data_IF_643939167847
#
_entry.id   IF_643939167847
#
_cell.length_a   1.000
_cell.length_b   1.000
_cell.length_c   1.000
_cell.angle_alpha   90.00
_cell.angle_beta   90.00
_cell.angle_gamma   90.00
#
_symmetry.space_group_name_H-M   'P 1'
#
loop_
_entity.id
_entity.type
_entity.pdbx_description
1 polymer ?
#
# COMPACT_ATOMS: atom_id res chain seq x y z
N UNK A 1 23.41 66.58 25.98
CA UNK A 1 24.29 67.12 25.73
C UNK A 1 25.62 66.39 24.97
N UNK A 2 25.37 66.44 24.13
CA UNK A 2 25.82 67.29 22.36
C UNK A 2 25.68 66.33 21.35
N UNK A 3 25.26 66.72 20.39
CA UNK A 3 24.96 67.16 19.45
C UNK A 3 26.24 67.76 18.59
N UNK A 4 26.19 66.47 17.71
CA UNK A 4 26.89 67.34 16.08
C UNK A 4 26.41 65.93 15.01
N UNK A 5 25.79 66.69 14.22
CA UNK A 5 25.70 66.39 12.59
C UNK A 5 27.11 67.26 12.18
N UNK A 6 26.74 66.75 10.62
CA UNK A 6 27.06 65.73 9.41
C UNK A 6 28.51 66.52 8.89
N UNK A 7 28.72 65.73 8.11
CA UNK A 7 29.62 65.66 6.18
C UNK A 7 29.31 65.32 4.93
N UNK A 8 28.66 66.29 4.49
CA UNK A 8 28.74 66.03 2.73
C UNK A 8 29.99 65.47 1.95
N UNK A 9 29.62 64.87 1.32
CA UNK A 9 30.42 64.35 -0.47
C UNK A 9 31.39 65.11 -0.76
N UNK A 10 32.37 64.44 -1.61
CA UNK A 10 31.72 64.45 -2.72
C UNK A 10 31.18 63.32 -4.17
N UNK A 11 30.74 63.68 -4.93
CA UNK A 11 30.17 62.81 -6.01
C UNK A 11 31.65 62.74 -7.07
N UNK A 12 31.86 61.70 -7.73
CA UNK A 12 32.66 61.56 -9.06
C UNK A 12 31.64 60.56 -9.67
N UNK A 13 30.80 60.71 -10.85
CA UNK A 13 30.33 59.38 -11.60
C UNK A 13 32.12 58.81 -12.71
N UNK A 14 31.44 57.98 -13.04
CA UNK A 14 32.00 57.49 -14.03
C UNK A 14 31.02 56.56 -14.79
N UNK A 15 30.58 56.79 -15.92
CA UNK A 15 29.66 56.13 -16.91
C UNK A 15 30.51 55.13 -17.56
N UNK A 16 30.50 53.88 -17.46
CA UNK A 16 30.83 52.94 -18.20
C UNK A 16 29.69 51.67 -18.41
N UNK A 17 29.41 52.27 -20.08
CA UNK A 17 28.92 51.38 -20.51
C UNK A 17 29.11 50.08 -20.71
N UNK A 18 28.66 49.37 -19.85
CA UNK A 18 29.32 47.86 -20.34
C UNK A 18 27.89 46.77 -20.19
N UNK A 19 27.88 46.88 -21.62
CA UNK A 19 27.79 45.68 -23.19
C UNK A 19 27.03 44.39 -22.15
N UNK A 20 26.55 44.47 -21.44
CA UNK A 20 26.50 42.61 -21.24
C UNK A 20 25.45 42.34 -21.59
N UNK A 21 26.35 40.39 -22.06
CA UNK A 21 25.58 39.57 -23.31
C UNK A 21 24.37 39.04 -22.67
N UNK A 22 23.02 39.49 -23.65
CA UNK A 22 22.02 38.74 -23.48
C UNK A 22 21.84 37.14 -22.81
N UNK A 23 22.75 36.56 -22.02
CA UNK A 23 22.50 35.46 -21.27
C UNK A 23 21.29 35.17 -20.76
N UNK A 24 20.47 35.89 -19.85
CA UNK A 24 19.55 36.08 -19.29
C UNK A 24 18.15 35.16 -19.93
N UNK A 25 17.78 35.06 -21.43
CA UNK A 25 16.97 34.31 -21.73
C UNK A 25 17.07 33.00 -21.72
N UNK A 26 18.27 32.63 -22.03
CA UNK A 26 18.43 31.18 -22.05
C UNK A 26 18.89 30.12 -20.86
N UNK A 27 19.07 31.22 -19.47
CA UNK A 27 19.42 30.45 -18.17
C UNK A 27 17.89 30.29 -17.45
N UNK A 28 16.62 31.49 -18.17
CA UNK A 28 15.46 31.41 -17.95
C UNK A 28 14.93 30.18 -18.70
N UNK A 29 14.80 29.94 -19.39
CA UNK A 29 14.65 28.58 -20.59
C UNK A 29 15.17 27.26 -19.68
N UNK A 30 16.24 27.05 -19.37
CA UNK A 30 16.41 26.14 -18.53
C UNK A 30 16.36 25.49 -16.87
N UNK A 31 15.80 26.70 -16.66
CA UNK A 31 15.24 26.85 -15.50
C UNK A 31 13.38 26.37 -14.74
N UNK A 32 13.08 26.51 -16.25
CA UNK A 32 11.51 26.29 -16.89
C UNK A 32 11.84 24.84 -17.12
N UNK A 33 12.30 24.25 -17.77
CA UNK A 33 12.86 23.18 -18.11
C UNK A 33 13.06 21.97 -16.75
N UNK A 34 13.55 23.08 -15.78
CA UNK A 34 14.17 21.97 -14.66
C UNK A 34 12.96 22.02 -13.91
N UNK A 35 11.86 22.47 -13.90
CA UNK A 35 11.00 22.79 -12.75
C UNK A 35 9.83 21.52 -13.41
N UNK A 36 9.91 21.34 -14.67
CA UNK A 36 8.69 20.91 -15.27
C UNK A 36 8.69 19.34 -15.26
N UNK A 37 10.15 18.82 -14.81
CA UNK A 37 10.62 17.40 -14.67
C UNK A 37 10.10 16.79 -13.03
N UNK A 38 9.83 17.92 -12.28
CA UNK A 38 9.59 17.74 -10.68
C UNK A 38 8.33 16.92 -10.47
N UNK A 39 7.07 17.61 -11.26
CA UNK A 39 5.35 17.36 -11.01
C UNK A 39 5.07 15.97 -11.23
N UNK A 40 5.42 14.98 -11.85
CA UNK A 40 5.68 13.55 -11.70
C UNK A 40 5.90 12.52 -11.33
N UNK A 41 6.06 13.14 -9.76
CA UNK A 41 6.76 11.93 -8.81
C UNK A 41 5.82 12.11 -7.57
N UNK A 42 4.63 12.43 -7.68
CA UNK A 42 3.30 12.02 -6.47
C UNK A 42 2.14 11.74 -7.23
N UNK A 43 2.79 10.38 -7.87
CA UNK A 43 1.02 9.41 -7.76
C UNK A 43 0.67 9.10 -6.89
N UNK A 44 0.32 10.01 -5.79
CA UNK A 44 -0.82 9.18 -4.94
C UNK A 44 -1.25 7.79 -5.30
N UNK A 45 -1.16 6.62 -4.81
CA UNK A 45 -1.57 5.59 -4.97
C UNK A 45 -3.25 5.89 -4.65
N UNK A 46 -4.29 6.79 -5.75
CA UNK A 46 -5.28 6.44 -5.46
C UNK A 46 -5.92 5.27 -5.48
N UNK A 47 -6.46 5.39 -4.09
CA UNK A 47 -7.71 3.80 -4.15
C UNK A 47 -8.04 3.67 -5.37
N UNK A 48 -7.36 2.42 -5.82
CA UNK A 48 -8.76 1.71 -7.14
C UNK A 48 -9.64 1.68 -6.79
N UNK A 49 -10.84 2.04 -7.36
CA UNK A 49 -12.10 1.48 -6.89
C UNK A 49 -12.52 0.28 -8.00
N UNK A 50 -12.04 -0.99 -7.74
CA UNK A 50 -12.05 -2.02 -8.82
C UNK A 50 -12.02 -3.70 -8.23
N UNK A 51 -10.80 -3.48 -8.12
CA UNK A 51 -10.19 -4.99 -7.67
C UNK A 51 -10.01 -5.10 -6.17
N UNK A 52 -9.67 -5.81 -5.79
CA UNK A 52 -9.33 -6.44 -4.37
C UNK A 52 -7.97 -6.62 -4.41
N UNK A 53 -6.89 -6.21 -3.43
CA UNK A 53 -5.92 -6.42 -3.34
C UNK A 53 -5.64 -7.89 -3.36
N UNK A 54 -4.26 -8.58 -3.60
CA UNK A 54 -3.96 -10.01 -3.61
C UNK A 54 -2.72 -9.59 -3.53
N UNK A 55 -2.66 -10.52 -2.02
CA UNK A 55 -1.00 -10.35 -1.76
C UNK A 55 -0.63 -12.27 -1.74
N UNK A 56 0.65 -12.30 -2.02
CA UNK A 56 1.00 -14.05 -2.01
C UNK A 56 1.69 -14.24 -1.50
N UNK A 57 2.00 -15.41 -0.51
CA UNK A 57 3.08 -15.73 0.38
C UNK A 57 3.60 -17.77 0.03
N UNK A 58 4.77 -17.98 0.44
CA UNK A 58 5.09 -19.56 0.41
C UNK A 58 5.51 -19.92 1.44
N UNK A 59 4.37 -21.19 1.84
CA UNK A 59 4.69 -21.66 2.92
C UNK A 59 5.53 -23.50 2.81
N UNK A 60 6.51 -23.75 3.67
CA UNK A 60 7.15 -25.14 3.58
C UNK A 60 5.84 -25.60 4.58
N UNK A 61 4.75 -26.46 3.61
CA UNK A 61 4.09 -27.08 4.32
C UNK A 61 2.80 -27.96 3.18
N UNK A 62 1.93 -29.25 3.67
CA UNK A 62 1.41 -29.76 3.09
C UNK A 62 -0.01 -28.89 2.93
N UNK A 63 -0.47 -28.63 1.97
CA UNK A 63 -1.94 -28.01 1.51
C UNK A 63 -2.58 -28.49 2.30
N UNK A 64 -3.13 -29.30 3.29
CA UNK A 64 -4.17 -29.62 4.01
C UNK A 64 -3.49 -29.05 5.29
N UNK A 65 -2.48 -28.39 5.62
CA UNK A 65 -2.12 -27.39 7.17
C UNK A 65 -2.42 -26.24 6.78
N UNK A 66 -1.82 -26.08 5.30
CA UNK A 66 -2.44 -24.46 4.99
C UNK A 66 -3.94 -24.22 4.84
N UNK A 67 -4.51 -25.21 4.61
CA UNK A 67 -5.87 -24.82 3.90
C UNK A 67 -6.34 -24.67 5.41
N UNK A 68 -6.26 -25.63 6.60
CA UNK A 68 -6.78 -25.90 7.73
C UNK A 68 -6.62 -24.46 8.75
N UNK A 69 -5.05 -23.87 8.44
CA UNK A 69 -4.45 -22.70 9.21
C UNK A 69 -5.00 -21.24 8.39
N UNK A 70 -5.52 -21.59 7.26
CA UNK A 70 -6.17 -19.87 6.84
C UNK A 70 -7.63 -20.12 7.57
N UNK A 71 -8.19 -21.56 7.17
CA UNK A 71 -9.53 -21.30 7.67
C UNK A 71 -9.57 -20.77 9.43
N UNK A 72 -8.91 -21.38 10.41
CA UNK A 72 -8.55 -21.16 11.46
C UNK A 72 -8.45 -19.64 11.60
N UNK A 73 -7.91 -19.33 10.79
CA UNK A 73 -7.09 -17.44 11.52
C UNK A 73 -8.19 -16.58 10.80
N UNK A 74 -8.62 -16.95 9.44
CA UNK A 74 -10.23 -16.19 9.18
C UNK A 74 -10.75 -16.05 10.04
N UNK A 75 -11.49 -16.98 10.84
CA UNK A 75 -12.33 -17.14 11.89
C UNK A 75 -12.06 -16.33 13.40
N UNK A 76 -10.44 -16.41 13.73
CA UNK A 76 -10.23 -15.90 14.36
C UNK A 76 -10.13 -14.38 14.56
N UNK A 77 -9.63 -13.67 13.28
CA UNK A 77 -9.10 -12.80 12.86
C UNK A 77 -10.83 -11.83 12.49
N UNK A 78 -12.11 -12.48 12.86
CA UNK A 78 -13.27 -11.80 12.72
C UNK A 78 -13.39 -11.27 11.27
N UNK A 79 -12.34 -12.63 10.18
CA UNK A 79 -13.38 -12.05 8.31
C UNK A 79 -14.59 -13.18 7.84
N UNK A 80 -15.42 -13.50 9.33
CA UNK A 80 -15.90 -14.29 9.22
C UNK A 80 -15.97 -16.32 9.07
N UNK A 81 -16.97 -16.82 9.00
CA UNK A 81 -17.31 -17.83 8.85
C UNK A 81 -16.58 -19.00 8.01
N UNK A 82 -15.20 -19.32 8.32
CA UNK A 82 -14.34 -20.08 6.61
C UNK A 82 -15.17 -21.41 6.17
N UNK A 83 -15.41 -21.62 5.12
CA UNK A 83 -15.25 -22.77 4.51
C UNK A 83 -14.03 -22.93 3.74
N UNK A 84 -13.72 -24.54 4.16
CA UNK A 84 -12.55 -25.10 2.72
C UNK A 84 -13.32 -25.63 1.69
N UNK A 85 -12.95 -25.67 0.59
CA UNK A 85 -12.83 -26.49 -0.68
C UNK A 85 -11.86 -26.78 -0.88
N UNK A 86 -11.51 -27.83 -0.60
CA UNK A 86 -9.69 -28.81 -0.91
C UNK A 86 -10.13 -29.12 -2.58
N UNK A 87 -11.17 -29.36 -3.01
CA UNK A 87 -11.16 -29.88 -4.82
C UNK A 87 -10.93 -28.81 -5.33
N UNK A 88 -11.12 -27.57 -5.02
CA UNK A 88 -11.05 -25.95 -5.42
C UNK A 88 -9.47 -25.17 -4.66
N UNK A 89 -9.07 -26.16 -4.20
CA UNK A 89 -7.85 -25.57 -3.23
C UNK A 89 -7.97 -24.22 -3.02
N UNK A 90 -9.36 -24.23 -2.02
CA UNK A 90 -9.68 -22.82 -1.98
C UNK A 90 -10.31 -22.41 -0.25
N UNK A 91 -10.25 -21.61 -0.11
CA UNK A 91 -10.68 -20.96 1.49
C UNK A 91 -11.35 -19.77 1.73
N UNK A 92 -12.82 -19.68 1.66
CA UNK A 92 -13.58 -18.85 1.41
C UNK A 92 -14.45 -18.41 2.80
N UNK A 93 -14.39 -17.34 3.33
CA UNK A 93 -15.50 -17.25 4.50
C UNK A 93 -16.63 -16.11 3.69
N UNK A 94 -17.70 -17.05 4.64
CA UNK A 94 -18.99 -15.41 4.65
C UNK A 94 -18.78 -14.62 4.66
N UNK A 95 -19.42 -13.77 5.10
CA UNK A 95 -19.46 -12.13 5.13
C UNK A 95 -19.97 -11.33 6.36
N UNK A 96 -19.04 -11.44 7.43
CA UNK A 96 -19.22 -10.53 8.58
C UNK A 96 -19.76 -9.14 8.33
N UNK A 97 -20.77 -9.11 8.82
CA UNK A 97 -21.52 -7.53 8.52
C UNK A 97 -21.25 -7.00 10.08
N UNK A 98 -20.72 -5.87 10.41
CA UNK A 98 -20.42 -5.15 11.12
C UNK A 98 -20.83 -3.61 10.87
N UNK A 99 -22.68 -3.21 11.29
CA UNK A 99 -22.63 -1.59 10.88
C UNK A 99 -23.00 -1.62 9.96
N UNK A 100 -22.25 -0.49 8.99
CA UNK A 100 -22.56 0.00 7.60
C UNK A 100 -21.78 -1.09 6.98
N UNK A 101 -20.44 -1.82 7.43
CA UNK A 101 -19.36 -2.51 6.70
C UNK A 101 -19.52 -4.44 6.71
N UNK A 102 -19.15 -4.90 5.57
CA UNK A 102 -18.95 -5.85 5.61
C UNK A 102 -17.71 -6.44 4.90
N UNK A 103 -16.88 -7.87 5.67
CA UNK A 103 -15.91 -8.17 5.06
C UNK A 103 -15.61 -9.14 4.94
N UNK A 104 -14.88 -9.64 4.39
CA UNK A 104 -14.32 -11.44 3.96
C UNK A 104 -13.45 -12.13 3.67
N UNK A 105 -13.04 -13.12 3.75
CA UNK A 105 -11.72 -13.39 3.35
C UNK A 105 -11.86 -14.63 2.19
N UNK A 106 -10.96 -14.72 1.14
CA UNK A 106 -10.66 -15.18 -0.10
C UNK A 106 -9.54 -15.70 -0.04
N UNK A 107 -8.73 -17.13 -0.10
CA UNK A 107 -7.70 -17.60 0.02
C UNK A 107 -7.33 -19.00 -1.17
N UNK A 108 -6.58 -18.50 -2.13
CA UNK A 108 -6.09 -19.65 -3.25
C UNK A 108 -4.84 -20.65 -2.67
N UNK A 109 -4.85 -21.70 -2.35
CA UNK A 109 -4.23 -22.42 -2.29
C UNK A 109 -3.39 -22.94 -3.44
N UNK A 110 -1.86 -23.06 -3.84
CA UNK A 110 -1.54 -24.00 -4.90
C UNK A 110 -0.17 -24.80 -4.56
N UNK A 111 -0.44 -25.81 -4.58
CA UNK A 111 0.64 -26.94 -4.53
C UNK A 111 1.82 -26.31 -5.32
N UNK A 112 2.97 -25.96 -5.09
CA UNK A 112 4.76 -26.01 -5.84
C UNK A 112 5.13 -27.22 -6.20
N UNK A 113 5.31 -27.87 -4.75
CA UNK A 113 6.08 -29.20 -5.05
C UNK A 113 5.47 -29.64 -3.59
N UNK A 114 6.25 -30.99 -3.31
CA UNK A 114 5.46 -32.04 -2.05
C UNK A 114 5.90 -31.31 -0.68
N UNK A 115 6.58 -30.06 -0.69
CA UNK A 115 7.13 -29.35 0.65
C UNK A 115 6.50 -27.77 0.55
N UNK A 116 6.29 -27.77 -0.59
CA UNK A 116 5.95 -26.36 -0.31
C UNK A 116 4.30 -26.14 -0.95
N UNK A 117 3.60 -24.57 -0.75
CA UNK A 117 2.35 -24.11 -1.33
C UNK A 117 2.49 -22.33 -0.97
N UNK A 118 2.21 -22.27 -2.36
CA UNK A 118 2.10 -20.18 -2.68
C UNK A 118 0.50 -20.36 -2.21
N UNK A 119 0.29 -19.20 -1.27
CA UNK A 119 -0.95 -19.04 -0.87
C UNK A 119 -1.11 -17.85 -1.85
N UNK A 120 -2.60 -17.20 -2.37
CA UNK A 120 -2.70 -15.92 -2.63
C UNK A 120 -4.49 -15.60 -1.61
N UNK A 121 -3.92 -14.64 -0.66
CA UNK A 121 -4.56 -14.27 -0.15
C UNK A 121 -5.36 -12.53 -0.54
N UNK A 122 -6.73 -12.44 -0.34
CA UNK A 122 -7.72 -11.39 -0.53
C UNK A 122 -8.52 -11.65 0.45
N UNK A 123 -8.16 -9.73 1.02
CA UNK A 123 -9.51 -9.74 1.99
C UNK A 123 -10.48 -8.61 1.12
N UNK A 124 -11.57 -8.68 1.32
CA UNK A 124 -12.81 -7.56 0.88
C UNK A 124 -13.50 -7.42 1.90
N UNK A 125 -13.13 -5.98 1.71
CA UNK A 125 -13.89 -5.09 3.08
C UNK A 125 -14.87 -3.60 2.03
N UNK A 126 -16.26 -4.31 2.49
CA UNK A 126 -17.11 -3.12 1.76
C UNK A 126 -17.97 -2.24 2.85
N UNK A 127 -18.35 -1.25 2.07
CA UNK A 127 -19.24 0.07 3.04
C UNK A 127 -20.69 0.10 2.17
N UNK A 128 -21.60 -0.14 3.21
CA UNK A 128 -22.83 0.24 2.93
C UNK A 128 -23.05 1.63 2.24
N UNK A 129 -23.40 2.14 1.16
CA UNK A 129 -23.55 3.10 0.46
C UNK A 129 -25.64 3.07 -0.39
N UNK A 130 -25.89 4.17 -0.18
CA UNK A 130 -27.52 4.30 -0.74
C UNK A 130 -27.66 3.29 -2.35
N UNK A 131 -26.49 3.28 -3.02
CA UNK A 131 -26.62 2.49 -4.06
C UNK A 131 -26.66 1.11 -3.89
N UNK A 132 -26.02 0.48 -2.38
CA UNK A 132 -25.46 -1.22 -2.00
C UNK A 132 -24.14 -1.46 -1.36
N UNK A 133 -23.43 -1.68 -1.66
CA UNK A 133 -22.19 -1.99 -1.22
C UNK A 133 -21.30 -1.92 -2.17
N UNK A 134 -20.34 -0.66 -1.49
CA UNK A 134 -19.24 -0.74 -2.63
C UNK A 134 -17.92 -1.08 -1.86
N UNK A 135 -16.78 -1.54 -2.66
CA UNK A 135 -15.65 -2.08 -2.27
C UNK A 135 -14.44 -1.09 -1.46
N UNK A 136 -14.28 -1.24 -0.52
CA UNK A 136 -13.12 -0.51 0.30
C UNK A 136 -11.92 -0.90 0.24
N UNK A 137 -10.64 -0.46 -0.28
CA UNK A 137 -9.15 -1.06 -0.01
C UNK A 137 -8.61 -0.39 1.31
N UNK A 138 -8.44 -1.73 2.38
CA UNK A 138 -8.53 -1.36 3.91
C UNK A 138 -7.02 -1.36 3.97
N UNK A 139 -6.88 -2.48 3.24
CA UNK A 139 -6.05 -3.21 4.18
C UNK A 139 -4.44 -2.64 3.70
N UNK A 140 -3.40 -2.40 3.50
CA UNK A 140 -1.85 -2.30 3.34
C UNK A 140 -1.29 -3.40 3.48
N UNK A 141 0.01 -3.59 2.78
CA UNK A 141 1.35 -4.34 2.61
C UNK A 141 1.28 -4.79 4.10
N UNK A 142 1.65 -3.93 5.33
CA UNK A 142 2.07 -4.62 6.67
C UNK A 142 0.80 -5.41 7.10
N UNK A 143 -0.62 -4.89 6.97
CA UNK A 143 -1.72 -6.05 7.40
C UNK A 143 -1.59 -7.35 7.08
N UNK A 144 -1.24 -7.45 5.47
CA UNK A 144 -1.11 -9.03 4.89
C UNK A 144 -0.27 -9.72 5.27
N UNK A 145 1.21 -8.74 5.37
CA UNK A 145 2.12 -9.83 6.31
C UNK A 145 2.09 -10.14 7.57
N UNK A 146 1.03 -9.02 8.27
CA UNK A 146 0.39 -9.94 9.81
C UNK A 146 -0.79 -11.34 9.81
N UNK A 147 -1.14 -10.94 8.63
CA UNK A 147 -1.96 -12.17 8.85
C UNK A 147 -0.81 -13.71 8.04
N UNK A 148 -0.22 -13.20 7.27
CA UNK A 148 0.35 -14.04 6.75
C UNK A 148 1.46 -15.10 7.66
N UNK A 149 2.12 -14.38 8.61
CA UNK A 149 2.89 -15.08 10.22
C UNK A 149 1.43 -15.37 11.00
N UNK A 150 0.49 -14.87 11.17
CA UNK A 150 -0.04 -15.83 11.76
C UNK A 150 -1.25 -17.00 11.37
N UNK A 151 -0.96 -16.89 9.86
CA UNK A 151 -1.24 -18.61 9.45
C UNK A 151 -0.09 -19.11 9.38
N UNK A 152 1.44 -18.78 9.44
CA UNK A 152 2.36 -19.71 9.40
C UNK A 152 2.46 -20.36 10.93
N UNK A 153 2.05 -19.22 12.12
CA UNK A 153 2.35 -20.11 13.28
C UNK A 153 1.71 -20.95 13.55
N UNK A 154 -0.01 -20.76 12.72
CA UNK A 154 -1.24 -21.86 12.97
C UNK A 154 -0.95 -23.06 12.01
N UNK A 155 0.40 -23.25 11.09
CA UNK A 155 0.22 -24.45 10.34
C UNK A 155 1.31 -25.19 11.64
N UNK A 156 2.17 -24.62 12.20
CA UNK A 156 3.13 -25.24 12.66
C UNK A 156 2.31 -26.30 13.81
N UNK A 157 1.06 -25.22 14.40
CA UNK A 157 -0.15 -25.81 15.51
C UNK A 157 -0.67 -27.18 14.87
N UNK A 158 -0.93 -26.83 13.75
CA UNK A 158 -1.75 -28.32 12.54
C UNK A 158 -0.84 -28.79 12.69
N UNK A 159 0.54 -29.20 12.21
CA UNK A 159 2.15 -29.78 12.18
C UNK A 159 1.60 -30.68 13.14
N UNK A 160 1.87 -29.95 14.29
CA UNK A 160 1.86 -30.49 15.74
C UNK A 160 0.71 -31.30 16.61
N UNK A 161 -0.15 -30.95 15.64
CA UNK A 161 -1.57 -31.64 16.33
C UNK A 161 -1.71 -32.74 15.69
N UNK A 162 -1.08 -33.46 14.58
CA UNK A 162 -1.11 -34.50 13.46
C UNK A 162 -0.64 -35.49 13.79
N UNK A 163 0.44 -35.03 14.66
CA UNK A 163 1.90 -36.21 15.04
C UNK A 163 1.50 -36.89 16.38
#
# INVERSE_FOLDING_TARGET
VDIQSPQELPNTGHNESEKRPRLFPLLMLILIAACGISLWACTEEGASIGEPDQAGYVYEAKEKFVLQAIAQIFTENNLGRANINADAHEVASDYLVQGDWRTRGLARVRQINWKECEVKLTIITEKKTPTGWEMRRLLGKDQYEKIFKAIEFQIYREIYKAN
#
